data_IF_332314839877
#
_entry.id   IF_332314839877
#
_cell.length_a   1.000
_cell.length_b   1.000
_cell.length_c   1.000
_cell.angle_alpha   90.00
_cell.angle_beta   90.00
_cell.angle_gamma   90.00
#
_symmetry.space_group_name_H-M   'P 1'
#
loop_
_entity.id
_entity.type
_entity.pdbx_description
1 polymer ?
#
# COMPACT_ATOMS: atom_id res chain seq x y z
N UNK A 1 -2.70 7.39 -18.96
CA UNK A 1 -2.58 6.49 -17.73
C UNK A 1 -1.44 7.18 -16.58
N UNK A 2 -0.08 6.15 -16.29
CA UNK A 2 0.52 7.24 -15.08
C UNK A 2 0.96 8.79 -15.11
N UNK A 3 1.21 9.09 -17.09
CA UNK A 3 1.66 10.96 -16.26
C UNK A 3 0.37 11.41 -16.45
N UNK A 4 -0.83 10.63 -16.46
CA UNK A 4 -2.01 11.51 -16.50
C UNK A 4 -2.57 11.82 -14.96
N UNK A 5 -1.98 10.82 -13.94
CA UNK A 5 -2.34 10.86 -12.56
C UNK A 5 -2.74 9.54 -12.08
N UNK A 6 -3.07 8.60 -13.04
CA UNK A 6 -3.63 7.32 -12.78
C UNK A 6 -2.23 6.41 -12.63
N UNK A 7 -1.67 6.16 -11.73
CA UNK A 7 -0.38 5.43 -11.82
C UNK A 7 -0.77 4.18 -11.45
N UNK A 8 -1.71 4.06 -10.00
CA UNK A 8 -1.95 3.04 -9.07
C UNK A 8 -2.57 2.18 -10.45
N UNK A 9 -3.73 2.50 -11.25
CA UNK A 9 -4.51 1.66 -11.86
C UNK A 9 -3.05 0.80 -13.56
N UNK A 10 -2.29 1.93 -14.04
CA UNK A 10 -1.08 1.65 -14.59
C UNK A 10 -0.41 0.11 -13.96
N UNK A 11 -0.40 0.63 -12.65
CA UNK A 11 0.64 -0.50 -11.87
C UNK A 11 0.02 -1.81 -12.04
N UNK A 12 -1.62 -1.86 -11.66
CA UNK A 12 -2.43 -2.86 -11.53
C UNK A 12 -2.74 -3.66 -12.73
N UNK A 13 -2.77 -3.22 -13.79
CA UNK A 13 -2.47 -3.41 -15.35
C UNK A 13 -0.89 -4.54 -15.75
N UNK A 14 -0.05 -3.55 -15.04
CA UNK A 14 1.24 -4.53 -15.10
C UNK A 14 1.39 -5.05 -14.25
N UNK A 15 1.15 -5.47 -13.28
CA UNK A 15 1.78 -6.34 -12.02
C UNK A 15 1.32 -7.73 -12.02
N UNK A 16 0.22 -8.15 -12.99
CA UNK A 16 -0.16 -9.17 -13.46
C UNK A 16 1.04 -9.87 -14.37
N UNK A 17 1.97 -9.29 -15.11
CA UNK A 17 2.78 -10.27 -15.74
C UNK A 17 4.41 -10.40 -14.75
N UNK A 18 4.16 -9.61 -13.48
CA UNK A 18 5.00 -10.08 -12.43
C UNK A 18 4.68 -11.05 -11.92
N UNK A 19 3.59 -11.05 -11.29
CA UNK A 19 3.06 -12.13 -10.18
C UNK A 19 2.37 -13.36 -11.06
N UNK A 20 1.85 -13.07 -12.35
CA UNK A 20 1.50 -14.52 -13.03
C UNK A 20 2.56 -15.18 -14.48
N UNK A 21 2.86 -14.28 -14.89
CA UNK A 21 3.77 -14.46 -15.89
C UNK A 21 4.48 -15.47 -16.03
N UNK A 22 5.38 -15.87 -15.03
CA UNK A 22 6.30 -17.11 -14.54
C UNK A 22 5.84 -18.14 -15.26
N UNK A 23 4.03 -18.81 -14.25
CA UNK A 23 3.60 -19.96 -14.51
C UNK A 23 2.97 -19.65 -15.89
N UNK A 24 2.39 -18.46 -16.63
CA UNK A 24 1.77 -18.86 -17.89
C UNK A 24 2.69 -19.31 -18.61
N UNK A 25 4.22 -18.92 -18.52
CA UNK A 25 5.67 -18.70 -19.40
C UNK A 25 5.90 -20.47 -19.42
N UNK A 26 5.95 -21.07 -18.20
CA UNK A 26 6.03 -22.04 -17.51
C UNK A 26 4.92 -23.27 -18.46
N UNK A 27 3.91 -23.12 -17.98
CA UNK A 27 2.90 -23.62 -19.12
C UNK A 27 3.11 -23.61 -20.94
N UNK A 28 3.78 -22.97 -21.47
CA UNK A 28 4.31 -22.48 -22.74
C UNK A 28 5.31 -23.43 -23.18
N UNK A 29 6.16 -23.99 -21.81
CA UNK A 29 7.63 -24.80 -22.08
C UNK A 29 8.93 -23.85 -22.12
N UNK A 30 8.73 -22.93 -21.49
CA UNK A 30 9.47 -21.28 -21.18
C UNK A 30 10.32 -22.25 -20.24
N UNK A 31 11.69 -21.91 -19.71
CA UNK A 31 12.53 -22.31 -18.96
C UNK A 31 13.06 -21.16 -18.03
N UNK A 32 12.84 -20.19 -18.38
CA UNK A 32 13.02 -18.78 -17.54
C UNK A 32 11.73 -17.78 -17.62
N UNK A 33 11.44 -16.61 -17.37
CA UNK A 33 10.63 -15.57 -17.44
C UNK A 33 11.68 -14.60 -17.04
N UNK A 34 11.96 -13.46 -18.38
CA UNK A 34 12.19 -11.82 -17.75
C UNK A 34 10.90 -11.33 -17.63
N UNK A 35 10.93 -10.28 -16.83
CA UNK A 35 9.86 -9.03 -17.20
C UNK A 35 10.66 -7.42 -17.18
N UNK A 36 10.05 -6.70 -18.19
CA UNK A 36 10.16 -5.28 -17.87
C UNK A 36 9.69 -5.03 -16.60
N UNK A 37 10.27 -4.11 -15.89
CA UNK A 37 10.38 -4.07 -14.79
C UNK A 37 8.64 -3.00 -14.44
N UNK A 38 8.12 -3.43 -13.59
CA UNK A 38 6.99 -2.55 -13.22
C UNK A 38 7.30 -1.49 -12.71
N UNK A 39 7.34 -0.33 -13.31
CA UNK A 39 7.89 1.04 -12.52
C UNK A 39 7.32 2.20 -13.85
N UNK A 40 7.24 3.46 -13.61
CA UNK A 40 7.19 4.35 -14.17
C UNK A 40 8.64 5.07 -15.24
N UNK A 41 9.62 5.06 -14.65
CA UNK A 41 10.99 5.84 -14.55
C UNK A 41 12.23 4.65 -15.21
N UNK A 42 12.76 5.17 -16.61
CA UNK A 42 13.94 4.62 -17.10
C UNK A 42 15.10 5.12 -16.10
N UNK A 43 15.41 4.92 -15.01
CA UNK A 43 16.51 4.99 -14.24
C UNK A 43 17.62 3.67 -14.25
N UNK A 44 17.29 2.64 -15.14
CA UNK A 44 18.17 1.52 -14.84
C UNK A 44 17.98 0.85 -13.53
N UNK A 45 16.67 0.81 -12.86
CA UNK A 45 16.40 0.61 -11.86
C UNK A 45 15.58 -1.03 -11.93
N UNK A 46 16.14 -2.03 -11.83
CA UNK A 46 14.90 -3.11 -11.27
C UNK A 46 13.97 -3.11 -10.25
N UNK A 47 12.24 -3.36 -10.88
CA UNK A 47 11.51 -3.41 -9.60
C UNK A 47 11.49 -4.93 -9.48
N UNK A 48 11.91 -4.96 -7.94
CA UNK A 48 11.38 -6.28 -7.29
C UNK A 48 9.67 -6.32 -6.74
N UNK A 49 9.48 -7.91 -6.39
CA UNK A 49 8.24 -7.94 -6.13
C UNK A 49 7.61 -9.21 -5.92
N UNK A 50 6.57 -9.65 -6.07
CA UNK A 50 5.87 -11.01 -5.58
C UNK A 50 5.42 -11.40 -6.65
N UNK A 51 6.28 -12.64 -7.06
CA UNK A 51 5.45 -13.95 -8.04
C UNK A 51 5.22 -14.85 -7.38
N UNK A 52 3.86 -15.37 -8.02
CA UNK A 52 2.25 -16.23 -7.85
C UNK A 52 2.94 -17.56 -8.82
N UNK A 53 3.46 -18.60 -8.28
CA UNK A 53 3.71 -19.85 -8.62
C UNK A 53 1.98 -20.70 -8.62
N UNK A 54 1.85 -20.92 -9.27
CA UNK A 54 0.73 -21.50 -9.80
C UNK A 54 1.21 -23.56 -9.45
N UNK A 55 0.31 -23.93 -9.08
CA UNK A 55 0.34 -25.11 -8.64
C UNK A 55 0.20 -26.35 -10.09
N UNK A 56 -0.05 -25.79 -11.04
CA UNK A 56 -0.41 -26.78 -12.00
C UNK A 56 0.31 -26.32 -13.41
N UNK A 57 1.60 -25.28 -13.31
CA UNK A 57 2.98 -25.62 -13.92
C UNK A 57 3.90 -25.74 -13.04
N UNK A 58 5.32 -25.71 -13.74
CA UNK A 58 6.63 -25.63 -12.81
C UNK A 58 7.28 -24.38 -12.64
N UNK A 59 7.82 -24.40 -11.56
CA UNK A 59 8.56 -23.46 -11.05
C UNK A 59 9.84 -22.96 -11.85
N UNK A 60 9.62 -22.37 -12.85
CA UNK A 60 11.01 -21.51 -13.48
C UNK A 60 11.49 -20.37 -12.78
N UNK A 61 12.78 -20.02 -13.26
CA UNK A 61 13.77 -19.11 -12.25
C UNK A 61 13.04 -17.68 -13.41
N UNK A 62 12.50 -16.37 -12.75
CA UNK A 62 12.58 -15.21 -12.69
C UNK A 62 12.92 -14.27 -11.95
N UNK A 63 13.19 -13.21 -12.69
CA UNK A 63 13.58 -12.25 -12.62
C UNK A 63 12.58 -10.92 -13.42
N UNK A 64 12.85 -9.29 -12.92
CA UNK A 64 12.40 -8.30 -13.25
C UNK A 64 14.09 -8.15 -14.29
N UNK A 65 14.07 -7.11 -15.31
CA UNK A 65 15.22 -6.46 -15.91
C UNK A 65 14.52 -5.28 -16.32
N UNK A 66 15.89 -4.04 -16.08
CA UNK A 66 15.37 -2.58 -16.27
C UNK A 66 14.53 -2.38 -17.50
N UNK A 67 13.94 -1.67 -17.48
CA UNK A 67 13.34 -0.69 -18.32
C UNK A 67 14.15 -0.61 -19.77
N UNK A 68 14.75 0.11 -19.64
CA UNK A 68 16.18 0.38 -21.04
C UNK A 68 16.70 -0.99 -21.31
N UNK A 69 16.80 -2.19 -20.21
CA UNK A 69 17.50 -3.53 -21.20
C UNK A 69 16.41 -4.32 -21.34
N UNK A 70 14.99 -4.34 -21.17
CA UNK A 70 14.46 -4.93 -21.77
C UNK A 70 13.63 -4.25 -23.29
N UNK A 71 13.89 -2.88 -23.45
CA UNK A 71 13.85 -2.14 -24.78
C UNK A 71 14.84 -2.80 -25.49
N UNK A 72 16.21 -3.04 -24.92
CA UNK A 72 17.33 -3.40 -25.95
C UNK A 72 17.22 -4.72 -25.79
N UNK A 73 16.79 -5.58 -25.24
CA UNK A 73 16.18 -7.23 -25.26
C UNK A 73 15.50 -7.52 -26.54
N UNK A 74 14.16 -6.88 -26.85
CA UNK A 74 13.44 -6.61 -27.67
C UNK A 74 14.11 -5.86 -29.16
N UNK A 75 14.54 -4.99 -29.32
CA UNK A 75 15.23 -4.96 -30.05
C UNK A 75 16.97 -5.45 -30.55
N UNK A 76 17.22 -6.12 -29.63
CA UNK A 76 18.09 -7.30 -30.61
C UNK A 76 17.00 -8.72 -30.90
N UNK A 77 15.78 -8.91 -30.41
CA UNK A 77 15.08 -9.75 -30.91
C UNK A 77 14.69 -9.82 -31.84
N UNK A 78 14.29 -8.45 -32.20
CA UNK A 78 13.87 -8.25 -33.96
C UNK A 78 14.92 -8.28 -34.96
N UNK A 79 16.51 -8.34 -34.67
CA UNK A 79 17.51 -8.18 -35.69
C UNK A 79 17.74 -9.87 -35.30
N UNK A 80 17.71 -10.89 -34.67
CA UNK A 80 17.44 -12.50 -35.20
C UNK A 80 17.54 -13.03 -33.52
N UNK A 81 18.03 -14.93 -33.62
CA UNK A 81 18.05 -14.85 -32.64
C UNK A 81 18.84 -14.46 -31.74
N UNK A 82 18.53 -14.39 -30.29
CA UNK A 82 19.24 -14.17 -29.02
C UNK A 82 19.41 -14.96 -28.25
N UNK A 83 20.77 -15.09 -27.32
CA UNK A 83 21.03 -16.00 -26.58
C UNK A 83 21.30 -14.99 -24.92
N UNK A 84 20.69 -15.69 -24.30
CA UNK A 84 20.67 -15.09 -22.76
C UNK A 84 21.95 -16.48 -21.60
N UNK A 85 22.40 -15.54 -20.66
CA UNK A 85 22.87 -16.75 -19.85
C UNK A 85 22.32 -15.62 -18.19
N UNK A 86 21.68 -16.08 -18.15
CA UNK A 86 21.03 -16.01 -16.92
C UNK A 86 21.32 -16.92 -15.36
N UNK A 87 21.31 -16.27 -14.64
CA UNK A 87 21.82 -16.63 -13.20
C UNK A 87 21.00 -15.88 -12.29
N UNK A 88 20.27 -16.72 -11.36
CA UNK A 88 19.67 -15.67 -10.30
C UNK A 88 19.93 -16.97 -9.45
N UNK A 89 20.20 -16.14 -7.97
CA UNK A 89 20.90 -17.05 -6.76
C UNK A 89 19.75 -16.80 -5.39
N UNK A 90 18.35 -16.67 -5.66
CA UNK A 90 17.40 -16.49 -4.98
C UNK A 90 17.40 -17.60 -3.83
N UNK A 91 16.75 -17.25 -2.46
CA UNK A 91 16.60 -19.03 -2.21
C UNK A 91 15.57 -18.75 -1.31
N UNK A 92 14.20 -20.15 -1.13
CA UNK A 92 12.85 -19.95 -0.21
C UNK A 92 13.57 -20.62 0.73
N UNK A 93 13.66 -19.49 2.26
CA UNK A 93 13.97 -20.24 3.33
C UNK A 93 12.74 -20.34 4.11
N UNK A 94 13.16 -21.53 4.91
CA UNK A 94 12.02 -21.46 5.92
C UNK A 94 11.07 -20.40 6.91
N UNK A 95 9.52 -20.35 6.53
CA UNK A 95 9.25 -19.24 7.52
C UNK A 95 9.32 -19.20 8.88
N UNK A 96 9.75 -17.96 9.55
CA UNK A 96 9.87 -17.76 10.73
C UNK A 96 8.99 -16.55 11.47
N UNK A 97 8.73 -16.65 12.41
CA UNK A 97 8.30 -16.00 13.72
C UNK A 97 8.46 -14.38 13.22
N UNK A 98 7.46 -13.61 12.77
CA UNK A 98 7.40 -11.92 12.64
C UNK A 98 6.03 -11.80 13.70
N UNK A 99 6.16 -9.77 13.78
CA UNK A 99 5.10 -9.83 14.40
C UNK A 99 4.18 -8.32 13.88
N UNK A 100 3.21 -8.14 13.56
CA UNK A 100 2.66 -7.19 13.71
C UNK A 100 2.69 -5.83 15.10
N UNK A 101 3.00 -4.62 14.42
CA UNK A 101 3.14 -4.30 16.14
C UNK A 101 2.06 -2.99 15.91
N UNK A 102 1.57 -2.96 17.40
CA UNK A 102 -0.46 -2.52 17.44
C UNK A 102 -0.29 -1.18 18.63
N UNK A 103 -0.89 -0.25 18.57
CA UNK A 103 -0.82 0.44 19.69
C UNK A 103 -1.90 1.19 19.85
N UNK A 104 -2.71 1.20 20.65
CA UNK A 104 -4.46 1.70 20.92
C UNK A 104 -4.07 3.06 21.68
N UNK A 105 -4.34 4.40 21.35
CA UNK A 105 -5.30 5.46 22.22
C UNK A 105 -6.98 4.96 22.55
N UNK A 106 -6.80 4.59 23.56
CA UNK A 106 -8.18 3.94 24.30
C UNK A 106 -9.32 4.87 24.15
N UNK A 107 -10.24 4.62 24.20
CA UNK A 107 -11.60 5.68 23.47
C UNK A 107 -12.28 5.85 25.00
N UNK A 108 -12.63 7.23 24.96
CA UNK A 108 -13.49 7.69 26.16
C UNK A 108 -15.00 7.01 26.40
N UNK A 109 -15.87 7.23 25.29
CA UNK A 109 -17.36 6.93 25.51
C UNK A 109 -17.33 5.01 25.17
N UNK A 110 -16.68 4.54 23.48
CA UNK A 110 -17.11 3.61 23.15
C UNK A 110 -15.79 2.75 22.73
N UNK A 111 -14.55 2.44 24.10
CA UNK A 111 -14.19 2.03 23.87
C UNK A 111 -13.63 0.40 23.43
N UNK A 112 -14.96 0.07 23.13
CA UNK A 112 -14.79 -1.77 22.49
C UNK A 112 -14.92 -1.40 20.30
N UNK A 113 -15.35 -0.05 20.17
CA UNK A 113 -15.04 0.27 18.68
C UNK A 113 -13.76 0.85 18.25
N UNK A 114 -12.91 0.22 17.19
CA UNK A 114 -12.17 0.11 16.97
C UNK A 114 -11.65 1.91 15.65
N UNK A 115 -10.88 2.24 15.34
CA UNK A 115 -10.67 2.77 13.93
C UNK A 115 -9.23 2.74 13.50
N UNK A 116 -9.17 2.22 13.04
CA UNK A 116 -7.44 1.05 12.04
C UNK A 116 -7.11 2.46 11.52
N UNK A 117 -5.64 2.76 11.99
CA UNK A 117 -5.19 3.56 10.93
C UNK A 117 -3.69 2.63 10.94
N UNK A 118 -3.35 2.78 9.86
CA UNK A 118 -1.95 1.72 9.45
C UNK A 118 -1.42 1.78 8.60
N UNK A 119 0.16 1.50 8.33
CA UNK A 119 1.01 0.85 7.42
C UNK A 119 1.36 0.25 7.51
N UNK A 120 2.85 -0.60 6.45
CA UNK A 120 3.53 -2.24 6.60
C UNK A 120 4.75 -1.55 7.00
N UNK A 121 5.21 -2.38 8.00
CA UNK A 121 6.56 -2.28 8.39
C UNK A 121 7.38 -3.15 7.70
N UNK A 122 7.17 -4.22 7.01
CA UNK A 122 8.23 -4.66 6.02
C UNK A 122 8.47 -4.02 5.00
N UNK A 123 9.27 -4.34 4.24
CA UNK A 123 9.21 -3.55 2.02
C UNK A 123 10.15 -4.85 1.81
N UNK A 124 10.78 -4.47 0.26
CA UNK A 124 11.80 -5.11 0.04
C UNK A 124 13.11 -4.87 -0.04
N UNK A 125 14.06 -5.53 -0.23
CA UNK A 125 15.06 -5.78 0.59
C UNK A 125 16.57 -4.98 -0.32
N UNK A 126 15.79 -4.40 -1.66
CA UNK A 126 17.11 -3.76 -2.36
C UNK A 126 17.67 -1.98 -1.98
N UNK A 127 16.32 -1.67 -1.26
CA UNK A 127 16.24 -0.04 -0.85
C UNK A 127 16.29 -0.03 0.53
N UNK A 128 15.37 1.13 1.28
CA UNK A 128 15.33 1.00 2.87
C UNK A 128 13.82 1.23 3.06
N UNK A 129 12.94 0.92 2.12
CA UNK A 129 11.87 0.98 2.39
C UNK A 129 11.06 2.16 2.57
N UNK A 130 11.82 3.38 2.30
CA UNK A 130 11.08 4.71 2.49
C UNK A 130 9.77 4.90 2.14
N UNK A 131 9.37 5.02 0.95
CA UNK A 131 7.88 5.61 0.70
C UNK A 131 7.02 4.07 0.72
N UNK A 132 7.47 3.20 0.85
CA UNK A 132 7.05 1.62 0.89
C UNK A 132 7.72 0.63 1.57
N UNK A 133 6.95 0.66 3.31
CA UNK A 133 6.21 1.71 3.50
C UNK A 133 6.37 2.53 5.28
N UNK A 134 7.41 2.50 4.85
CA UNK A 134 7.96 3.62 6.37
C UNK A 134 7.47 5.14 6.59
N UNK A 135 7.00 5.64 5.24
CA UNK A 135 5.61 6.40 5.33
C UNK A 135 4.97 6.35 6.04
N UNK A 136 3.81 5.49 5.02
CA UNK A 136 2.92 5.42 6.08
C UNK A 136 2.65 4.82 7.75
N UNK A 137 3.45 4.31 8.14
CA UNK A 137 3.97 4.03 9.54
C UNK A 137 4.46 5.22 10.39
N UNK A 138 5.49 5.90 9.49
CA UNK A 138 5.41 7.03 10.44
C UNK A 138 4.40 8.36 10.38
N UNK A 139 3.14 8.26 8.83
CA UNK A 139 2.15 8.64 9.45
C UNK A 139 0.91 8.59 10.18
N UNK A 140 0.82 7.32 10.35
CA UNK A 140 -0.02 6.14 11.09
C UNK A 140 0.44 6.54 12.87
N UNK A 141 1.67 6.63 12.75
CA UNK A 141 2.11 7.12 14.52
C UNK A 141 2.28 8.31 14.47
N UNK A 142 2.88 9.06 13.43
CA UNK A 142 2.42 10.53 14.03
C UNK A 142 1.22 11.15 13.90
N UNK A 143 0.10 10.81 13.48
CA UNK A 143 -1.31 10.85 13.97
C UNK A 143 -1.71 10.38 14.99
N UNK A 144 -1.19 9.44 16.03
CA UNK A 144 -1.71 9.12 17.03
C UNK A 144 -0.83 10.43 17.92
N UNK A 145 0.33 10.40 17.65
CA UNK A 145 1.34 11.19 18.03
C UNK A 145 0.48 13.12 18.09
N UNK A 146 0.08 13.33 17.85
CA UNK A 146 -0.82 14.49 17.30
C UNK A 146 -1.95 14.49 18.07
N UNK A 147 -2.74 13.49 18.15
CA UNK A 147 -4.33 13.57 18.76
C UNK A 147 -3.06 13.64 20.81
N UNK A 148 -2.91 13.14 20.63
CA UNK A 148 -2.10 13.01 22.12
C UNK A 148 -1.37 14.54 22.73
N UNK A 149 -0.87 15.05 21.74
CA UNK A 149 -0.19 16.58 22.09
C UNK A 149 -1.29 17.48 22.07
N UNK A 150 -1.97 17.35 21.42
CA UNK A 150 -3.12 18.02 21.12
C UNK A 150 -4.06 18.00 22.64
N UNK A 151 -3.86 16.91 23.24
CA UNK A 151 -4.79 16.51 24.76
C UNK A 151 -6.37 16.16 23.78
N UNK A 152 -6.28 15.54 22.93
CA UNK A 152 -7.71 15.53 22.25
C UNK A 152 -8.07 14.05 23.02
N UNK A 153 -9.41 13.45 23.17
CA UNK A 153 -9.51 12.37 23.59
C UNK A 153 -10.54 11.13 22.58
N UNK A 154 -10.47 10.89 22.21
CA UNK A 154 -11.92 9.90 20.95
C UNK A 154 -12.57 9.25 21.87
N UNK A 155 -13.47 9.32 21.26
CA UNK A 155 -14.92 8.73 21.88
C UNK A 155 -14.66 7.35 21.89
N UNK A 156 -14.09 6.36 20.75
CA UNK A 156 -13.45 5.54 19.83
C UNK A 156 -11.97 5.17 19.72
N UNK A 157 -12.10 3.64 20.36
CA UNK A 157 -10.24 3.30 20.85
C UNK A 157 -9.81 3.84 18.69
N UNK A 158 -8.49 4.38 18.78
CA UNK A 158 -7.98 4.69 17.53
C UNK A 158 -6.58 3.63 17.74
N UNK A 159 -6.83 2.74 17.11
CA UNK A 159 -5.53 1.47 17.01
C UNK A 159 -4.55 1.65 15.63
N UNK A 160 -3.28 1.71 16.23
CA UNK A 160 -2.44 2.15 14.98
C UNK A 160 -2.18 0.72 14.85
N UNK A 161 -1.38 0.42 13.18
CA UNK A 161 -1.19 -0.91 12.75
C UNK A 161 0.18 -0.75 12.08
N UNK A 162 1.72 -1.62 13.09
CA UNK A 162 2.29 -1.88 11.27
C UNK A 162 2.52 -3.01 11.00
N UNK A 163 1.63 -3.26 10.23
CA UNK A 163 1.39 -4.25 9.56
C UNK A 163 2.66 -5.14 9.19
N UNK A 164 2.78 -6.22 9.30
CA UNK A 164 3.89 -7.54 9.15
C UNK A 164 3.93 -8.16 7.99
N UNK A 165 4.64 -8.14 7.05
CA UNK A 165 4.61 -9.40 5.92
C UNK A 165 3.70 -8.71 4.35
N UNK A 166 3.54 -7.62 4.20
CA UNK A 166 2.51 -7.20 2.97
C UNK A 166 3.34 -7.93 1.95
N UNK A 167 4.36 -7.01 1.98
CA UNK A 167 4.82 -7.74 0.68
C UNK A 167 5.25 -9.20 -0.06
N UNK A 168 4.93 -10.18 0.96
CA UNK A 168 4.98 -11.56 0.88
C UNK A 168 3.52 -11.96 1.11
N UNK A 169 2.61 -11.25 0.66
CA UNK A 169 1.48 -12.09 0.89
C UNK A 169 0.73 -11.52 1.99
N UNK A 170 0.74 -10.53 2.80
CA UNK A 170 -0.20 -9.73 3.59
C UNK A 170 -0.38 -10.83 4.42
N UNK A 171 0.38 -11.53 5.63
CA UNK A 171 0.17 -12.51 6.18
C UNK A 171 0.14 -11.71 7.83
N UNK A 172 0.86 -10.65 8.18
CA UNK A 172 0.30 -9.79 9.26
C UNK A 172 -1.13 -9.41 9.17
N UNK A 173 -1.89 -8.75 8.16
CA UNK A 173 -3.47 -8.77 8.36
C UNK A 173 -4.40 -10.00 8.41
N UNK A 174 -3.79 -11.16 7.19
CA UNK A 174 -4.37 -12.26 7.59
C UNK A 174 -4.65 -12.92 8.70
N UNK A 175 -3.79 -12.51 9.61
CA UNK A 175 -3.39 -12.98 11.02
C UNK A 175 -4.10 -12.43 11.81
N UNK A 176 -4.07 -11.12 11.83
CA UNK A 176 -4.77 -9.72 12.65
C UNK A 176 -6.88 -10.22 12.55
N UNK A 177 -6.66 -10.53 10.94
CA UNK A 177 -8.58 -10.96 10.80
C UNK A 177 -9.06 -12.14 11.62
N UNK A 178 -7.91 -13.03 11.61
CA UNK A 178 -8.28 -14.23 12.51
C UNK A 178 -8.67 -14.04 14.28
N UNK A 179 -7.60 -13.25 14.38
CA UNK A 179 -7.57 -13.31 15.98
C UNK A 179 -8.02 -11.98 16.50
N UNK A 180 -8.52 -11.21 15.82
CA UNK A 180 -9.37 -9.71 15.97
C UNK A 180 -10.36 -9.43 15.32
N UNK A 181 -10.94 -10.18 14.37
CA UNK A 181 -11.72 -10.22 13.02
C UNK A 181 -13.42 -9.95 13.93
N UNK A 182 -13.51 -10.41 15.44
CA UNK A 182 -14.94 -9.84 15.72
C UNK A 182 -14.93 -8.68 16.64
N UNK A 183 -14.06 -8.28 16.35
CA UNK A 183 -13.89 -6.98 17.30
C UNK A 183 -14.64 -5.94 16.28
N UNK A 184 -15.24 -4.78 17.18
CA UNK A 184 -16.59 -3.81 16.39
C UNK A 184 -15.69 -2.52 15.90
N UNK A 185 -14.85 -3.29 14.60
CA UNK A 185 -14.74 -2.19 13.81
C UNK A 185 -15.34 -0.97 13.03
N UNK A 186 -15.33 0.10 13.77
CA UNK A 186 -15.98 1.05 13.08
C UNK A 186 -15.57 1.24 11.68
N UNK A 187 -14.07 1.79 11.70
CA UNK A 187 -13.32 2.03 10.00
C UNK A 187 -12.14 1.38 10.65
N UNK A 188 -11.55 1.19 8.84
CA UNK A 188 -10.23 0.95 8.96
C UNK A 188 -9.69 2.14 7.77
N UNK A 189 -8.25 2.09 8.30
CA UNK A 189 -7.31 3.48 7.24
C UNK A 189 -6.02 2.60 7.31
N UNK A 190 -5.67 2.74 6.12
CA UNK A 190 -4.14 2.42 5.57
C UNK A 190 -3.73 3.21 4.28
N UNK A 191 -2.55 3.99 5.07
CA UNK A 191 -1.65 4.55 4.39
C UNK A 191 0.02 3.82 3.74
N UNK A 192 -0.18 3.97 2.45
CA UNK A 192 0.29 2.32 1.22
C UNK A 192 0.77 3.05 0.02
N UNK A 193 0.43 4.56 -0.05
CA UNK A 193 0.87 5.35 -1.51
C UNK A 193 1.85 6.02 -1.26
N UNK A 194 2.91 6.08 -0.65
CA UNK A 194 4.29 6.89 -0.54
C UNK A 194 3.99 8.20 0.60
N UNK A 195 5.27 9.13 0.18
CA UNK A 195 4.64 10.14 1.04
C UNK A 195 4.11 11.59 -0.03
N UNK A 196 3.54 11.26 -1.16
CA UNK A 196 3.40 12.67 -1.85
C UNK A 196 2.19 13.35 -1.30
N UNK A 197 2.31 14.66 -1.56
CA UNK A 197 0.98 15.38 -1.32
C UNK A 197 -0.25 14.96 -1.13
N UNK A 198 -0.96 14.50 -0.05
CA UNK A 198 -2.73 14.61 -0.16
C UNK A 198 -3.38 15.24 -0.54
N UNK A 199 -4.19 14.74 -1.78
CA UNK A 199 -5.34 15.26 -2.53
C UNK A 199 -6.58 14.99 -1.25
N UNK A 200 -6.92 14.21 -0.75
CA UNK A 200 -7.57 13.88 0.05
C UNK A 200 -7.78 12.71 0.61
N UNK A 201 -9.31 11.98 0.53
CA UNK A 201 -9.44 10.75 0.87
C UNK A 201 -10.14 9.64 0.32
N UNK A 202 -9.79 8.28 -0.06
CA UNK A 202 -10.17 7.72 -0.83
C UNK A 202 -11.72 6.49 0.13
N UNK A 203 -12.43 6.43 -0.40
CA UNK A 203 -13.44 5.76 0.61
C UNK A 203 -13.78 4.43 -0.32
N UNK A 204 -13.71 3.15 0.45
CA UNK A 204 -14.24 1.86 0.46
C UNK A 204 -15.54 1.97 1.09
N UNK A 205 -16.48 1.77 0.36
CA UNK A 205 -17.89 1.72 1.19
C UNK A 205 -18.84 2.65 0.35
N UNK A 206 -20.05 2.20 1.36
CA UNK A 206 -21.21 2.94 0.72
C UNK A 206 -21.60 4.28 0.38
N UNK A 207 -21.92 5.24 -0.71
CA UNK A 207 -22.09 6.33 -0.86
C UNK A 207 -22.56 7.47 -0.64
N UNK A 208 -23.77 6.93 0.47
CA UNK A 208 -23.54 7.87 1.91
C UNK A 208 -22.40 8.59 2.45
N UNK A 209 -21.57 7.71 2.58
CA UNK A 209 -20.00 8.11 3.80
C UNK A 209 -19.29 9.08 2.87
N UNK A 210 -19.55 9.69 1.25
CA UNK A 210 -19.58 11.09 1.00
C UNK A 210 -20.02 11.99 1.49
N UNK A 211 -21.30 12.06 1.86
CA UNK A 211 -22.63 13.26 3.09
C UNK A 211 -21.79 13.29 4.02
N UNK A 212 -21.37 12.16 4.84
CA UNK A 212 -20.91 12.04 5.95
C UNK A 212 -19.85 12.36 6.56
N UNK A 213 -18.65 12.34 5.41
CA UNK A 213 -17.52 12.92 5.59
C UNK A 213 -17.29 14.24 4.76
N UNK A 214 -18.48 14.75 4.50
CA UNK A 214 -18.35 16.32 3.82
C UNK A 214 -17.68 17.43 4.41
N UNK A 215 -18.15 16.85 6.21
CA UNK A 215 -17.78 18.48 6.81
C UNK A 215 -15.99 17.84 7.04
N UNK A 216 -15.36 16.83 7.22
CA UNK A 216 -14.06 16.42 7.09
C UNK A 216 -13.71 16.89 6.22
N UNK A 217 -14.13 16.81 4.56
CA UNK A 217 -13.26 17.50 3.29
C UNK A 217 -13.39 19.08 3.55
N UNK A 218 -14.12 19.72 4.28
CA UNK A 218 -14.10 20.67 4.19
C UNK A 218 -13.08 21.67 5.09
N UNK A 219 -12.73 20.70 6.04
CA UNK A 219 -11.58 21.37 7.31
C UNK A 219 -10.47 20.79 6.12
N UNK A 220 -10.39 20.00 5.25
CA UNK A 220 -9.10 19.37 4.90
C UNK A 220 -8.79 20.29 3.42
N UNK A 221 -10.16 20.91 3.10
CA UNK A 221 -10.02 21.88 1.89
C UNK A 221 -8.74 23.05 1.92
N UNK A 222 -8.99 23.27 3.23
CA UNK A 222 -8.00 24.54 3.66
C UNK A 222 -6.27 24.31 3.14
N UNK A 223 -6.10 22.76 2.96
CA UNK A 223 -4.64 22.58 2.83
C UNK A 223 -4.50 21.68 1.60
N UNK A 224 -5.27 21.97 0.79
CA UNK A 224 -5.48 21.32 -0.88
C UNK A 224 -6.19 19.69 -0.49
N UNK A 225 -6.80 19.31 0.69
CA UNK A 225 -6.91 17.90 0.63
C UNK A 225 -8.69 17.23 0.50
N UNK A 226 -9.37 17.98 0.25
CA UNK A 226 -10.78 18.22 0.04
C UNK A 226 -11.20 16.94 -0.55
N UNK A 227 -10.59 16.29 -1.34
CA UNK A 227 -11.58 15.45 -2.56
C UNK A 227 -11.57 14.51 -1.20
N UNK A 228 -13.00 14.06 -2.32
CA UNK A 228 -13.63 12.74 -1.32
C UNK A 228 -13.68 11.74 -2.62
N UNK A 229 -13.20 10.50 -3.01
CA UNK A 229 -13.21 9.73 -3.84
C UNK A 229 -13.88 8.11 -3.40
N UNK A 230 -14.93 7.84 -4.20
CA UNK A 230 -15.00 6.04 -4.34
C UNK A 230 -14.31 5.16 -5.16
N UNK A 231 -13.59 4.33 -4.23
CA UNK A 231 -13.11 3.45 -4.67
C UNK A 231 -13.41 1.74 -4.85
N UNK A 232 -12.62 1.48 -5.52
CA UNK A 232 -12.85 -0.69 -4.74
C UNK A 232 -12.36 -1.30 -4.17
N UNK A 233 -11.02 -0.37 -3.41
CA UNK A 233 -10.05 -1.26 -2.31
C UNK A 233 -9.35 0.34 -1.76
N UNK A 234 -8.77 0.45 -0.64
CA UNK A 234 -8.27 1.64 -0.22
C UNK A 234 -7.12 1.36 0.19
N UNK A 235 -6.71 -0.53 0.67
CA UNK A 235 -4.80 -0.81 1.34
C UNK A 235 -5.17 -2.17 1.34
N UNK A 236 -3.80 -3.10 1.41
CA UNK A 236 -3.68 -4.65 0.93
C UNK A 236 -3.77 -4.98 2.39
N UNK A 237 -3.44 -4.27 3.23
CA UNK A 237 -3.77 -5.29 4.84
C UNK A 237 -5.01 -5.01 5.75
N UNK A 238 -5.76 -4.25 4.91
CA UNK A 238 -6.89 -3.84 5.43
C UNK A 238 -7.87 -4.23 4.40
N UNK A 239 -7.81 -5.18 3.60
CA UNK A 239 -8.80 -6.30 2.64
C UNK A 239 -9.32 -6.93 3.24
N UNK A 240 -8.57 -7.49 4.81
CA UNK A 240 -9.96 -8.45 4.60
C UNK A 240 -11.14 -7.90 6.16
N UNK A 241 -10.54 -7.07 6.20
CA UNK A 241 -11.96 -5.51 7.04
C UNK A 241 -12.79 -5.31 5.70
N UNK A 242 -12.35 -4.78 5.33
CA UNK A 242 -13.17 -4.57 3.76
C UNK A 242 -13.88 -5.51 3.74
N UNK A 243 -13.22 -6.96 3.10
CA UNK A 243 -14.00 -7.91 2.90
C UNK A 243 -15.18 -8.55 4.17
N UNK A 244 -15.39 -7.91 5.19
CA UNK A 244 -16.25 -8.12 6.53
C UNK A 244 -16.90 -7.09 6.53
N UNK A 245 -16.92 -5.80 5.44
CA UNK A 245 -18.04 -5.00 5.73
C UNK A 245 -17.88 -3.88 6.41
N UNK A 246 -16.63 -3.79 6.94
CA UNK A 246 -15.77 -2.75 7.25
C UNK A 246 -15.83 -1.15 6.35
N UNK A 247 -16.24 0.00 6.92
CA UNK A 247 -15.64 1.12 5.48
C UNK A 247 -14.27 1.63 6.33
N UNK A 248 -13.58 1.64 5.08
CA UNK A 248 -12.37 1.27 4.45
C UNK A 248 -11.98 2.82 3.78
N UNK A 249 -10.54 3.29 4.36
CA UNK A 249 -10.32 4.65 3.81
C UNK A 249 -8.85 4.44 3.53
N UNK A 250 -7.85 5.48 2.82
CA UNK A 250 -6.82 5.80 2.33
C UNK A 250 -6.80 7.04 2.23
N UNK A 251 -5.54 8.18 2.26
CA UNK A 251 -4.79 9.35 1.68
C UNK A 251 -5.21 9.23 -0.05
N UNK A 252 -5.80 9.71 -0.64
CA UNK A 252 -5.13 10.27 -2.04
C UNK A 252 -4.06 10.87 -2.48
N UNK A 253 -2.83 9.98 -2.14
CA UNK A 253 -1.55 11.19 -2.62
C UNK A 253 -0.97 10.94 -3.42
N UNK A 254 -0.28 12.13 -3.83
CA UNK A 254 0.11 12.07 -5.04
C UNK A 254 0.98 11.44 -5.41
N UNK A 255 1.09 10.41 -6.48
CA UNK A 255 2.06 9.40 -7.10
C UNK A 255 2.59 9.32 -8.28
N UNK A 256 2.60 10.39 -8.70
CA UNK A 256 3.43 10.75 -9.80
C UNK A 256 4.68 10.43 -10.31
N UNK A 257 5.06 10.01 -8.90
CA UNK A 257 6.32 9.83 -8.86
C UNK A 257 6.83 8.61 -7.85
N UNK A 258 5.63 7.86 -7.82
CA UNK A 258 5.76 6.66 -6.48
C UNK A 258 6.45 5.26 -7.42
N UNK A 259 5.78 4.75 -8.30
CA UNK A 259 6.29 3.89 -9.44
C UNK A 259 7.67 4.45 -10.22
N UNK A 260 8.21 5.48 -9.62
CA UNK A 260 9.87 5.61 -10.32
C UNK A 260 10.57 5.10 -9.28
N UNK A 261 10.31 4.49 -8.21
CA UNK A 261 11.21 4.15 -7.14
C UNK A 261 10.31 2.99 -6.44
N UNK A 262 9.41 2.75 -6.06
CA UNK A 262 8.71 1.52 -5.36
C UNK A 262 9.32 0.34 -6.06
N UNK A 263 9.26 -0.49 -4.95
CA UNK A 263 10.29 -1.78 -5.04
C UNK A 263 11.77 -1.64 -5.71
N UNK A 264 12.17 -0.56 -5.67
CA UNK A 264 13.66 -0.80 -6.04
C UNK A 264 14.91 -0.38 -4.70
N UNK A 265 15.92 -0.29 -5.45
CA UNK A 265 16.94 0.30 -4.65
C UNK A 265 17.00 1.60 -4.42
N UNK A 266 16.36 2.60 -5.07
CA UNK A 266 16.31 4.13 -4.78
C UNK A 266 15.12 4.02 -4.05
N UNK A 267 14.31 3.13 -3.67
CA UNK A 267 13.22 3.53 -2.38
C UNK A 267 14.22 4.04 -1.41
N UNK A 268 14.17 5.26 -0.95
CA UNK A 268 15.41 5.61 0.04
C UNK A 268 14.47 7.15 0.91
N UNK A 269 15.24 7.15 1.99
CA UNK A 269 14.72 8.90 2.36
C UNK A 269 14.84 10.29 1.81
N UNK A 270 15.58 10.17 0.93
CA UNK A 270 15.22 11.09 -0.02
C UNK A 270 14.51 11.54 -0.92
N UNK A 271 14.30 10.49 -1.06
CA UNK A 271 12.71 10.88 -2.07
C UNK A 271 11.16 11.40 -1.06
N UNK A 272 11.57 11.87 0.36
CA UNK A 272 10.18 11.98 0.97
C UNK A 272 10.65 13.87 1.48
N UNK A 273 9.74 14.11 0.96
CA UNK A 273 9.63 15.53 0.93
C UNK A 273 8.55 15.69 2.17
N UNK A 274 9.61 16.61 3.55
CA UNK A 274 9.35 16.01 5.13
C UNK A 274 8.28 17.12 5.00
N UNK A 275 7.39 18.34 4.24
CA UNK A 275 6.43 18.74 4.42
C UNK A 275 5.29 18.35 3.93
N UNK A 276 5.09 17.28 2.69
CA UNK A 276 4.29 16.49 2.36
C UNK A 276 4.18 15.37 3.35
N UNK A 277 4.82 15.07 3.91
CA UNK A 277 4.75 13.71 4.84
C UNK A 277 3.79 14.61 6.16
N UNK A 278 4.15 15.69 6.28
CA UNK A 278 3.54 15.95 7.57
C UNK A 278 2.06 16.55 7.49
N UNK A 279 1.82 16.95 6.06
CA UNK A 279 0.84 16.99 5.26
C UNK A 279 -0.42 15.68 5.57
N UNK A 280 0.24 14.97 5.18
CA UNK A 280 -0.15 13.31 4.86
C UNK A 280 -0.53 13.20 6.57
N UNK A 281 0.09 13.44 7.37
CA UNK A 281 0.39 13.06 9.14
C UNK A 281 -1.05 13.59 8.82
N UNK A 282 -1.44 15.34 8.79
CA UNK A 282 -2.56 16.10 9.14
C UNK A 282 -3.63 15.17 8.90
N UNK A 283 -3.72 15.06 7.36
CA UNK A 283 -4.98 14.67 6.90
C UNK A 283 -5.33 13.25 7.42
N UNK A 284 -4.61 12.49 7.67
CA UNK A 284 -4.73 11.08 8.42
C UNK A 284 -5.03 11.29 10.32
N UNK A 285 -4.60 12.04 10.53
CA UNK A 285 -4.99 12.67 12.11
C UNK A 285 -6.24 13.28 12.35
N UNK A 286 -6.95 14.10 11.32
CA UNK A 286 -8.13 14.70 10.84
C UNK A 286 -9.05 13.65 10.76
N UNK A 287 -9.08 12.68 9.70
CA UNK A 287 -9.71 11.89 9.11
C UNK A 287 -10.06 10.64 10.12
N UNK A 288 -9.17 10.02 10.70
CA UNK A 288 -8.92 9.23 12.11
C UNK A 288 -9.38 9.90 13.44
N UNK A 289 -9.47 11.07 13.77
CA UNK A 289 -10.04 11.77 14.93
C UNK A 289 -11.84 12.02 14.60
N UNK A 290 -12.00 12.07 13.56
CA UNK A 290 -13.33 12.44 12.64
C UNK A 290 -14.55 11.48 12.99
N UNK A 291 -13.34 10.21 12.14
CA UNK A 291 -14.07 8.97 12.72
C UNK A 291 -14.61 8.46 14.23
N UNK A 292 -13.56 8.52 14.64
CA UNK A 292 -13.12 8.11 15.71
C UNK A 292 -14.58 8.86 17.25
N UNK A 293 -15.26 10.02 16.48
CA UNK A 293 -16.00 10.85 17.52
C UNK A 293 -17.41 11.11 16.88
N UNK A 294 -17.57 10.21 15.32
CA UNK A 294 -18.89 10.42 14.53
C UNK A 294 -19.86 9.69 15.67
N UNK A 295 -21.18 10.68 15.80
CA UNK A 295 -22.16 9.86 16.32
C UNK A 295 -22.63 8.75 16.05
N UNK A 296 -23.09 8.90 14.72
CA UNK A 296 -23.79 7.97 13.56
C UNK A 296 -22.96 6.56 13.05
N UNK A 297 -23.07 5.59 13.33
CA UNK A 297 -22.34 4.14 12.74
C UNK A 297 -22.83 4.59 11.15
N UNK A 298 -21.45 4.28 10.96
CA UNK A 298 -21.03 4.41 9.60
C UNK A 298 -21.82 2.92 8.74
N UNK A 299 -22.87 3.51 7.59
CA UNK A 299 -23.47 2.71 6.90
C UNK A 299 -22.60 1.71 6.37
N UNK A 300 -22.51 0.38 6.66
CA UNK A 300 -21.63 -0.84 6.15
C UNK A 300 -23.12 -1.35 4.72
#
# INVERSE_FOLDING_TARGET
>A
MAAEGRAGEAYGEAVVYRSDGPSAAARQGAVACLIRSVGGADYRLPHAGQTNYANDAPKIPAGAVTAEDADLIVDLVRQGPVRMKLVLTPQQLADVESYNVIGDIKGSEHPEQVVVVSGHLDSWDLGTGAIDDGAGVAVSMEAANLIEKLHLKPKRTIRVIAWMNEENGSRGSKQYAKDHGREDHFAAMETDGGAGHPLGINIKGKPELKKILAPVAAVLQDSGAGILNLVEHCGADIEPLEKAGVPAFSPIQDSRFYFNYHHTAADTLDKIVPKELAENSAVVAVAAYALANMEQPLPR
#
